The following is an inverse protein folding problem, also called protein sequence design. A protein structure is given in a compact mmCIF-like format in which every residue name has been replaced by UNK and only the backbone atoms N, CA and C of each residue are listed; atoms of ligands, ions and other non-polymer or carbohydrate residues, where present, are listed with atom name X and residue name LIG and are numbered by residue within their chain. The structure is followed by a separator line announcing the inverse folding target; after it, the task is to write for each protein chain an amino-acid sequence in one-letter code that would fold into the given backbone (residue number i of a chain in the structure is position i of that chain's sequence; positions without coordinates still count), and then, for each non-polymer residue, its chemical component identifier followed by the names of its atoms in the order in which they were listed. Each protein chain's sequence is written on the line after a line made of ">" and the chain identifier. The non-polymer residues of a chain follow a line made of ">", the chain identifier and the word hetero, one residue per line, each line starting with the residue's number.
data_IF_767852081217
#
_entry.id   IF_767852081217
#
_cell.length_a   1.000
_cell.length_b   1.000
_cell.length_c   1.000
_cell.angle_alpha   90.00
_cell.angle_beta   90.00
_cell.angle_gamma   90.00
#
_symmetry.space_group_name_H-M   'P 1'
#
loop_
_entity.id
_entity.type
_entity.pdbx_description
1 polymer ?
#
# COMPACT_ATOMS: atom_id res chain seq x y z
N UNK A 1 20.01 -9.30 9.45
CA UNK A 1 19.48 -9.44 10.54
C UNK A 1 17.85 -9.08 10.39
N UNK A 2 17.24 -8.17 10.86
CA UNK A 2 16.07 -7.89 10.55
C UNK A 2 14.89 -8.71 9.24
N UNK A 3 15.91 -8.26 7.90
CA UNK A 3 15.02 -9.11 7.16
C UNK A 3 15.07 -10.52 7.04
N UNK A 4 16.15 -11.21 7.85
CA UNK A 4 15.79 -12.74 7.67
C UNK A 4 14.87 -13.19 8.43
N UNK A 5 14.61 -12.13 10.08
CA UNK A 5 13.85 -12.85 10.76
C UNK A 5 12.08 -12.08 10.09
N UNK A 6 11.62 -11.40 9.10
CA UNK A 6 11.16 -11.27 8.02
C UNK A 6 10.57 -12.27 7.35
N UNK A 7 11.53 -12.95 6.85
CA UNK A 7 11.14 -14.01 6.42
C UNK A 7 11.39 -15.36 6.71
N UNK A 8 11.63 -15.10 7.79
CA UNK A 8 11.34 -16.88 8.68
C UNK A 8 10.11 -16.93 9.70
N UNK A 9 9.48 -15.67 9.41
CA UNK A 9 7.88 -15.41 10.09
C UNK A 9 7.50 -15.87 8.24
N UNK A 10 7.34 -16.11 7.39
CA UNK A 10 7.18 -16.64 6.32
C UNK A 10 6.73 -17.63 6.19
N UNK A 11 7.86 -18.42 6.49
CA UNK A 11 7.51 -20.05 6.51
C UNK A 11 6.59 -20.83 7.55
N UNK A 12 6.13 -19.61 8.35
CA UNK A 12 4.89 -20.08 9.16
C UNK A 12 3.86 -19.50 8.89
N UNK A 13 3.54 -18.87 7.91
CA UNK A 13 2.17 -18.96 7.18
C UNK A 13 1.49 -20.19 6.54
N UNK A 14 1.16 -20.96 7.66
CA UNK A 14 0.46 -22.49 7.31
C UNK A 14 -0.63 -21.81 6.78
N UNK A 15 -1.31 -22.05 5.55
CA UNK A 15 -2.95 -21.74 5.34
C UNK A 15 -2.83 -20.12 3.87
N UNK A 16 -4.27 -20.53 3.30
CA UNK A 16 -3.84 -19.48 2.16
C UNK A 16 -3.06 -19.80 1.02
N UNK A 17 -3.04 -21.30 0.58
CA UNK A 17 -2.14 -20.76 -0.86
C UNK A 17 -3.03 -21.08 -1.89
N UNK A 18 -4.90 -21.27 -1.45
CA UNK A 18 -5.23 -20.81 -2.96
C UNK A 18 -5.82 -19.56 -3.26
N UNK A 19 -5.89 -18.40 -1.87
CA UNK A 19 -5.99 -17.33 -2.54
C UNK A 19 -4.76 -16.66 -2.97
N UNK A 20 -3.84 -17.01 -2.11
CA UNK A 20 -2.17 -16.56 -3.36
C UNK A 20 -2.51 -17.26 -4.55
N UNK A 21 -2.49 -18.21 -4.64
CA UNK A 21 -2.69 -18.95 -6.28
C UNK A 21 -3.66 -18.30 -6.81
N UNK A 22 -4.66 -17.90 -6.92
CA UNK A 22 -5.60 -16.83 -7.54
C UNK A 22 -5.26 -15.72 -7.88
N UNK A 23 -4.93 -15.33 -7.17
CA UNK A 23 -4.46 -13.94 -6.75
C UNK A 23 -2.84 -13.79 -8.25
N UNK A 24 -1.82 -15.15 -8.20
CA UNK A 24 -1.09 -14.92 -8.88
C UNK A 24 -1.66 -15.45 -10.14
N UNK A 25 -2.97 -16.25 -10.48
CA UNK A 25 -3.01 -16.63 -11.52
C UNK A 25 -4.34 -15.10 -12.27
N UNK A 26 -4.48 -14.28 -11.30
CA UNK A 26 -5.42 -13.14 -11.98
C UNK A 26 -4.37 -12.45 -12.44
N UNK A 27 -3.41 -12.06 -12.06
CA UNK A 27 -2.41 -11.04 -12.69
C UNK A 27 -1.83 -11.68 -13.81
N UNK A 28 -1.49 -12.89 -14.16
CA UNK A 28 -1.24 -13.39 -15.82
C UNK A 28 -2.78 -12.69 -16.86
N UNK A 29 -3.77 -12.95 -16.39
CA UNK A 29 -4.60 -12.48 -16.60
C UNK A 29 -4.42 -10.79 -17.73
N UNK A 30 -4.69 -10.59 -18.97
CA UNK A 30 -4.90 -9.01 -19.37
C UNK A 30 -6.17 -8.37 -18.50
N UNK A 31 -5.84 -6.84 -18.32
CA UNK A 31 -7.32 -6.14 -17.99
C UNK A 31 -8.56 -6.36 -18.55
N UNK A 32 -8.28 -6.22 -19.72
CA UNK A 32 -9.26 -6.75 -20.69
C UNK A 32 -10.03 -7.70 -20.63
N UNK A 33 -9.63 -9.00 -20.28
CA UNK A 33 -10.35 -10.45 -19.80
C UNK A 33 -11.58 -10.01 -19.08
N UNK A 34 -12.55 -10.59 -18.91
CA UNK A 34 -13.37 -10.73 -18.01
C UNK A 34 -13.79 -11.39 -16.81
N UNK A 35 -12.65 -12.67 -16.69
CA UNK A 35 -11.96 -12.98 -15.58
C UNK A 35 -11.24 -12.00 -14.71
N UNK A 36 -10.57 -11.02 -15.43
CA UNK A 36 -9.50 -10.51 -14.53
C UNK A 36 -10.40 -9.81 -13.50
N UNK A 37 -10.20 -10.50 -12.21
CA UNK A 37 -10.17 -8.71 -11.03
C UNK A 37 -9.60 -7.89 -10.39
N UNK A 38 -10.23 -6.90 -10.69
CA UNK A 38 -9.67 -5.51 -10.21
C UNK A 38 -9.41 -5.15 -8.42
N UNK A 39 -10.56 -6.04 -7.72
CA UNK A 39 -10.21 -5.80 -6.57
C UNK A 39 -10.73 -7.19 -5.73
N UNK A 40 -10.01 -7.23 -4.47
CA UNK A 40 -9.70 -8.31 -3.62
C UNK A 40 -10.22 -7.85 -2.33
N UNK A 41 -11.33 -8.10 -1.32
CA UNK A 41 -12.27 -8.11 -0.28
C UNK A 41 -11.40 -9.15 0.35
N UNK A 42 -10.01 -8.71 1.29
CA UNK A 42 -9.96 -9.68 2.44
C UNK A 42 -10.27 -9.58 3.71
N UNK A 43 -11.51 -10.37 4.11
CA UNK A 43 -11.49 -10.13 5.61
C UNK A 43 -11.60 -11.50 6.40
N UNK A 44 -12.29 -11.64 7.07
CA UNK A 44 -12.25 -12.68 8.57
C UNK A 44 -12.15 -12.42 9.64
N UNK A 45 -11.34 -13.57 11.16
CA UNK A 45 -11.40 -12.59 12.45
C UNK A 45 -10.72 -11.72 12.65
N UNK A 46 -10.06 -11.19 13.67
CA UNK A 46 -8.89 -10.94 14.19
C UNK A 46 -8.03 -11.64 14.53
N UNK A 47 -6.77 -11.31 14.48
CA UNK A 47 -5.46 -12.44 14.27
C UNK A 47 -5.05 -13.45 12.86
N UNK A 48 -5.76 -13.28 12.76
CA UNK A 48 -6.20 -14.19 11.35
C UNK A 48 -4.98 -14.25 10.50
N UNK A 49 -3.75 -12.81 10.51
CA UNK A 49 -3.17 -12.96 9.89
C UNK A 49 -3.74 -11.93 8.44
N UNK A 50 -4.92 -11.47 8.54
CA UNK A 50 -5.06 -10.33 7.07
C UNK A 50 -3.71 -9.88 6.20
N UNK A 51 -3.59 -9.01 7.35
CA UNK A 51 -2.55 -7.88 7.29
C UNK A 51 -0.82 -8.48 6.68
N UNK A 52 -0.89 -9.84 6.95
CA UNK A 52 0.00 -10.74 6.70
C UNK A 52 -0.24 -10.91 5.16
N UNK A 53 -1.28 -12.04 5.08
CA UNK A 53 -2.06 -12.21 3.54
C UNK A 53 -1.79 -10.75 2.48
N UNK A 54 -1.95 -9.58 2.57
CA UNK A 54 -1.81 -8.69 1.92
C UNK A 54 -0.62 -8.53 1.78
N UNK A 55 0.59 -7.80 2.72
CA UNK A 55 1.81 -7.81 2.41
C UNK A 55 2.73 -9.24 1.45
N UNK A 56 2.21 -10.29 2.10
CA UNK A 56 2.31 -11.04 1.08
C UNK A 56 2.20 -11.28 -0.71
N UNK A 57 0.77 -10.83 -0.92
CA UNK A 57 0.34 -10.27 -2.10
C UNK A 57 0.97 -9.31 -2.73
N UNK A 58 0.98 -7.82 -2.17
CA UNK A 58 2.26 -7.09 -2.19
C UNK A 58 3.47 -7.72 -3.02
N UNK A 59 3.88 -8.56 -2.48
CA UNK A 59 5.32 -9.41 -2.56
C UNK A 59 5.10 -10.12 -4.18
N UNK A 60 4.23 -10.66 -4.25
CA UNK A 60 3.86 -11.76 -5.40
C UNK A 60 3.49 -10.76 -6.32
N UNK A 61 2.71 -9.58 -6.58
CA UNK A 61 2.98 -8.55 -7.54
C UNK A 61 3.66 -8.06 -7.87
N UNK A 62 5.09 -7.32 -7.06
CA UNK A 62 6.12 -6.97 -6.95
C UNK A 62 6.74 -7.71 -7.83
N UNK A 63 6.94 -9.39 -7.40
CA UNK A 63 7.49 -10.48 -8.62
C UNK A 63 6.79 -10.90 -9.97
N UNK A 64 6.30 -9.97 -10.28
CA UNK A 64 5.51 -10.55 -11.70
C UNK A 64 5.59 -8.62 -12.18
N UNK A 65 6.86 -8.00 -11.53
CA UNK A 65 6.90 -6.70 -11.91
C UNK A 65 5.75 -5.66 -11.93
N UNK A 66 4.58 -5.71 -11.20
CA UNK A 66 3.73 -4.62 -10.83
C UNK A 66 4.61 -3.67 -10.41
N UNK A 67 4.28 -2.17 -10.31
CA UNK A 67 4.24 -1.20 -9.40
C UNK A 67 3.38 -1.42 -8.28
N UNK A 68 3.67 -1.21 -7.06
CA UNK A 68 2.78 -1.49 -5.90
C UNK A 68 3.24 -0.80 -4.88
N UNK A 69 1.59 -0.25 -4.01
CA UNK A 69 1.81 0.87 -2.91
C UNK A 69 0.85 0.08 -1.63
N UNK A 70 1.65 0.49 -0.13
CA UNK A 70 0.44 -0.45 0.60
C UNK A 70 0.54 0.96 1.34
N UNK A 71 -0.57 1.23 1.40
CA UNK A 71 -0.99 1.90 3.00
C UNK A 71 -1.63 0.75 3.87
N UNK A 72 -1.50 1.42 5.08
CA UNK A 72 -1.69 0.86 6.06
C UNK A 72 -2.30 1.78 7.73
N UNK A 73 -3.41 2.04 8.47
CA UNK A 73 -3.68 2.88 9.26
C UNK A 73 -2.71 3.53 10.20
N UNK A 74 -1.37 3.86 9.68
CA UNK A 74 -0.61 4.66 10.41
C UNK A 74 -0.49 6.26 9.70
N UNK A 75 -1.33 6.13 8.29
CA UNK A 75 -1.97 7.19 7.59
C UNK A 75 -3.04 7.48 7.95
N UNK A 76 -3.02 8.95 9.11
CA UNK A 76 -4.42 9.71 9.59
C UNK A 76 -5.10 10.63 8.16
N UNK A 77 -4.74 10.57 7.15
CA UNK A 77 -5.55 11.36 6.04
C UNK A 77 -5.66 10.89 4.94
N UNK A 78 -6.63 11.21 3.90
CA UNK A 78 -6.49 11.16 2.34
C UNK A 78 -5.08 12.22 1.68
N UNK A 79 -4.38 12.98 2.05
CA UNK A 79 -3.23 13.55 1.25
C UNK A 79 -2.42 12.95 1.87
N UNK A 80 -2.38 12.03 3.12
CA UNK A 80 -0.84 11.58 3.60
C UNK A 80 -1.16 10.01 2.97
N UNK A 81 -2.25 9.49 2.71
CA UNK A 81 -2.18 8.06 1.55
C UNK A 81 -1.68 8.33 0.58
N UNK A 82 -2.26 9.68 -0.10
CA UNK A 82 -1.88 9.97 -1.28
C UNK A 82 -0.06 10.03 -1.49
N UNK A 83 0.67 11.06 -0.67
CA UNK A 83 2.02 10.97 -0.57
C UNK A 83 2.59 9.57 -0.46
N UNK A 84 2.30 8.45 1.02
CA UNK A 84 2.84 7.81 0.94
C UNK A 84 2.74 6.23 -0.28
N UNK A 85 1.43 6.83 -1.42
CA UNK A 85 1.58 5.69 -3.09
C UNK A 85 2.34 6.70 -3.68
N UNK A 86 2.88 8.25 -3.76
CA UNK A 86 3.24 8.71 -5.13
C UNK A 86 4.85 8.42 -4.49
N UNK A 87 5.30 8.81 -3.20
CA UNK A 87 6.38 8.42 -2.75
C UNK A 87 7.12 6.52 -2.58
N UNK A 88 5.94 5.81 -2.44
CA UNK A 88 6.69 4.07 -2.95
C UNK A 88 6.69 3.65 -4.80
N UNK A 89 5.67 4.51 -5.38
CA UNK A 89 5.70 4.28 -6.65
C UNK A 89 6.66 4.59 -7.26
N UNK A 90 7.53 6.46 -6.96
CA UNK A 90 8.61 6.98 -7.37
C UNK A 90 9.86 6.31 -7.11
N UNK A 91 9.70 5.32 -5.49
CA UNK A 91 10.86 4.86 -5.91
C UNK A 91 10.95 3.41 -6.98
N UNK A 92 9.85 2.96 -7.04
CA UNK A 92 9.83 1.76 -8.01
C UNK A 92 9.96 2.22 -9.75
N UNK A 93 10.34 3.58 -10.02
CA UNK A 93 10.44 4.86 -11.20
C UNK A 93 9.56 5.20 -11.65
N UNK A 94 8.21 5.25 -10.78
CA UNK A 94 6.80 5.76 -11.15
C UNK A 94 6.26 7.23 -10.63
N UNK A 95 6.98 7.85 -11.21
CA UNK A 95 7.04 9.62 -10.39
C UNK A 95 5.48 10.51 -11.29
N UNK A 96 4.84 11.09 -9.94
CA UNK A 96 4.33 12.01 -10.42
C UNK A 96 4.10 13.34 -9.96
N UNK A 97 4.60 14.21 -10.99
CA UNK A 97 5.49 15.63 -10.44
C UNK A 97 4.27 16.54 -10.28
N UNK A 98 3.36 16.29 -10.78
CA UNK A 98 2.16 17.14 -10.75
C UNK A 98 1.62 16.24 -9.14
N UNK A 99 1.20 15.11 -8.88
CA UNK A 99 0.68 14.73 -7.52
C UNK A 99 1.59 15.22 -6.48
N UNK A 100 3.40 15.71 -6.41
CA UNK A 100 3.62 15.53 -5.65
C UNK A 100 3.88 16.91 -5.21
N UNK A 101 3.54 18.35 -6.44
CA UNK A 101 3.80 19.68 -6.44
C UNK A 101 2.13 19.81 -5.31
N UNK A 102 1.06 19.21 -6.10
CA UNK A 102 -0.44 19.11 -5.22
C UNK A 102 0.03 19.10 -3.81
N UNK A 103 0.80 18.18 -3.17
CA UNK A 103 0.72 17.91 -2.03
C UNK A 103 1.91 18.36 -1.28
N UNK A 104 2.89 19.40 -2.15
CA UNK A 104 3.41 19.73 -1.34
C UNK A 104 2.75 21.13 -0.93
N UNK A 105 1.64 21.57 -1.69
CA UNK A 105 0.62 22.83 -1.85
C UNK A 105 0.28 23.06 0.07
N UNK A 106 -0.34 21.69 -0.50
CA UNK A 106 -1.41 21.04 0.56
C UNK A 106 -0.28 21.04 2.03
N UNK A 107 0.38 20.23 2.21
CA UNK A 107 1.57 19.98 3.30
C UNK A 107 1.82 21.87 3.91
N UNK A 108 2.17 22.80 3.16
CA UNK A 108 2.55 24.07 3.54
C UNK A 108 1.19 25.20 3.74
N UNK A 109 0.10 24.83 3.47
CA UNK A 109 -1.34 25.43 3.58
C UNK A 109 -1.69 24.71 4.92
N UNK A 110 -1.47 23.46 5.06
CA UNK A 110 -1.76 22.70 6.56
C UNK A 110 -0.74 23.01 7.69
N UNK A 111 0.24 23.33 7.25
CA UNK A 111 1.59 23.94 8.26
C UNK A 111 1.23 25.75 8.67
N UNK A 112 0.49 26.11 8.07
CA UNK A 112 0.15 27.94 7.63
C UNK A 112 -1.07 27.94 8.95
N UNK A 113 -1.75 26.67 8.63
CA UNK A 113 -2.98 26.80 9.64
C UNK A 113 -3.14 26.12 10.51
N UNK A 114 -1.60 25.66 11.18
CA UNK A 114 -1.76 25.02 12.34
C UNK A 114 -1.26 25.77 12.73
N UNK A 115 0.14 26.96 12.55
CA UNK A 115 0.52 28.10 13.38
C UNK A 115 -0.09 28.95 13.41
N UNK A 116 -1.06 29.57 12.72
CA UNK A 116 -1.89 30.61 13.05
C UNK A 116 -2.86 30.17 14.01
N UNK A 117 -3.50 29.13 13.84
CA UNK A 117 -4.74 28.56 15.39
C UNK A 117 -3.72 28.67 16.72
N UNK A 118 -2.00 28.17 16.36
CA UNK A 118 -1.11 28.30 17.33
C UNK A 118 -1.25 29.57 17.92
N UNK A 119 -1.11 30.62 17.45
CA UNK A 119 -0.94 31.92 17.31
C UNK A 119 -1.95 33.04 17.90
N UNK A 120 -3.53 32.33 17.73
CA UNK A 120 -4.66 32.92 17.92
C UNK A 120 -5.00 32.40 19.56
N UNK A 121 -4.07 31.25 19.92
CA UNK A 121 -4.53 30.68 21.63
C UNK A 121 -3.41 31.04 22.49
N UNK A 122 -2.84 32.06 22.74
CA UNK A 122 -1.97 32.78 22.67
C UNK A 122 -2.40 33.64 23.42
#
# INVERSE_FOLDING_TARGET
>A
MQELIRQRRRAGFVGRSDERAAFRRNLDLAPEDERHRFLFHVHGNAGVGKAFLVRELEQVAREKGAFTAYVDKSVGSVPEAMSEVSRQLGAQGCRFKELERLLATHRERRREARSGKAALRQ
#
